data_IF_438130347751
#
_entry.id   IF_438130347751
#
_cell.length_a   1.000
_cell.length_b   1.000
_cell.length_c   1.000
_cell.angle_alpha   90.00
_cell.angle_beta   90.00
_cell.angle_gamma   90.00
#
_symmetry.space_group_name_H-M   'P 1'
#
loop_
_entity.id
_entity.type
_entity.pdbx_description
1 polymer ?
#
# COMPACT_ATOMS: atom_id res chain seq x y z
N UNK A 1 11.55 -1.05 -8.60
CA UNK A 1 10.80 -0.05 -9.56
C UNK A 1 9.99 0.68 -8.97
N UNK A 2 11.23 1.65 -7.99
CA UNK A 2 10.57 2.69 -7.41
C UNK A 2 10.23 4.34 -8.14
N UNK A 3 11.29 4.03 -9.01
CA UNK A 3 11.78 5.58 -9.70
C UNK A 3 10.66 5.72 -10.96
N UNK A 4 10.23 4.55 -11.74
CA UNK A 4 9.01 5.38 -12.40
C UNK A 4 7.99 5.54 -11.84
N UNK A 5 7.34 5.29 -10.24
CA UNK A 5 6.74 5.33 -9.51
C UNK A 5 6.26 6.72 -8.72
N UNK A 6 7.53 7.42 -8.50
CA UNK A 6 7.88 8.37 -8.03
C UNK A 6 7.50 9.59 -9.06
N UNK A 7 7.89 9.34 -10.33
CA UNK A 7 7.52 10.17 -11.60
C UNK A 7 5.77 10.48 -11.81
N UNK A 8 5.32 8.86 -12.16
CA UNK A 8 3.60 9.02 -12.10
C UNK A 8 2.98 9.73 -10.71
N UNK A 9 3.73 9.75 -9.39
CA UNK A 9 2.72 10.26 -8.63
C UNK A 9 3.12 11.44 -8.50
N UNK A 10 4.51 12.16 -8.87
CA UNK A 10 4.50 13.40 -8.90
C UNK A 10 3.76 14.05 -10.29
N UNK A 11 3.20 13.26 -11.21
CA UNK A 11 2.25 13.84 -12.24
C UNK A 11 1.28 14.29 -12.20
N UNK A 12 1.13 13.11 -11.31
CA UNK A 12 -0.80 12.90 -11.05
C UNK A 12 -1.29 13.90 -9.99
N UNK A 13 -0.35 14.52 -8.82
CA UNK A 13 -0.71 15.14 -7.22
C UNK A 13 -1.39 16.13 -7.57
N UNK A 14 -1.06 16.90 -8.57
CA UNK A 14 -2.10 18.12 -8.91
C UNK A 14 -3.28 18.28 -10.00
N UNK A 15 -3.52 16.75 -10.10
CA UNK A 15 -4.70 16.27 -11.01
C UNK A 15 -6.08 15.97 -9.98
N UNK A 16 -7.49 15.57 -10.54
CA UNK A 16 -8.55 15.15 -10.42
C UNK A 16 -8.21 13.41 -10.45
N UNK A 17 -7.04 12.79 -11.18
CA UNK A 17 -6.41 11.67 -10.93
C UNK A 17 -5.62 11.04 -9.78
N UNK A 18 -5.96 10.42 -8.67
CA UNK A 18 -5.30 9.94 -7.92
C UNK A 18 -3.82 9.29 -7.76
N UNK A 19 -3.24 9.96 -7.36
CA UNK A 19 -1.69 9.21 -7.76
C UNK A 19 -1.66 7.70 -7.49
N UNK A 20 -0.24 7.08 -7.90
CA UNK A 20 -0.31 5.73 -7.74
C UNK A 20 0.33 6.25 -5.86
N UNK A 21 0.50 5.48 -5.06
CA UNK A 21 0.83 5.36 -3.95
C UNK A 21 2.57 5.15 -4.15
N UNK A 22 3.20 5.71 -2.91
CA UNK A 22 4.92 6.18 -2.83
C UNK A 22 4.74 4.98 -2.08
N UNK A 23 4.40 4.49 -1.17
CA UNK A 23 5.20 3.92 0.30
C UNK A 23 4.89 2.32 -0.53
N UNK A 24 5.81 1.46 0.31
CA UNK A 24 5.94 -0.09 0.28
C UNK A 24 4.54 -0.60 -0.22
N UNK A 25 4.40 -1.64 -0.67
CA UNK A 25 3.30 -2.39 -0.90
C UNK A 25 3.51 -3.34 -0.02
N UNK A 26 2.51 -3.61 0.61
CA UNK A 26 2.91 -4.80 1.58
C UNK A 26 2.59 -5.78 0.50
N UNK A 27 3.34 -6.64 -0.12
CA UNK A 27 3.22 -7.16 -1.13
C UNK A 27 2.65 -8.76 -0.45
N UNK A 28 1.64 -9.55 -1.14
CA UNK A 28 1.10 -10.75 -0.55
C UNK A 28 1.71 -11.74 0.11
N UNK A 29 3.24 -11.65 -0.42
CA UNK A 29 4.41 -11.81 0.25
C UNK A 29 4.76 -11.64 1.62
N UNK A 30 4.18 -10.73 1.88
CA UNK A 30 4.62 -9.82 3.39
C UNK A 30 3.45 -9.94 4.60
N UNK A 31 2.47 -10.93 4.20
CA UNK A 31 1.32 -11.41 4.96
C UNK A 31 1.73 -12.06 5.79
N UNK A 32 2.78 -13.09 6.44
CA UNK A 32 3.50 -13.70 7.33
C UNK A 32 4.24 -12.78 8.24
N UNK A 33 4.84 -11.98 7.70
CA UNK A 33 5.81 -10.88 8.26
C UNK A 33 5.08 -9.51 9.25
N UNK A 34 3.52 -9.40 8.61
CA UNK A 34 2.57 -8.27 9.30
C UNK A 34 1.90 -9.11 9.98
N UNK A 35 1.58 -10.35 9.75
CA UNK A 35 0.36 -11.04 10.84
C UNK A 35 0.56 -10.43 11.89
N UNK A 36 1.65 -10.62 12.54
CA UNK A 36 1.64 -10.04 14.16
C UNK A 36 1.62 -9.06 14.55
N UNK A 37 2.25 -7.49 13.38
CA UNK A 37 1.78 -6.37 13.38
C UNK A 37 0.22 -6.05 13.63
N UNK A 38 -0.68 -6.97 12.70
CA UNK A 38 -2.12 -6.48 12.51
C UNK A 38 -2.75 -7.26 13.23
N UNK A 39 -2.10 -8.40 14.11
CA UNK A 39 -2.66 -8.83 15.73
C UNK A 39 -2.59 -8.09 17.67
N UNK A 40 -1.47 -7.10 16.85
CA UNK A 40 -1.01 -6.26 17.66
C UNK A 40 -1.90 -4.91 17.91
N UNK A 41 -2.41 -4.46 17.00
CA UNK A 41 -3.37 -3.78 16.13
C UNK A 41 -4.78 -3.76 16.72
N UNK A 42 -4.95 -5.17 16.35
CA UNK A 42 -6.71 -5.79 16.38
C UNK A 42 -7.67 -5.83 15.12
N UNK A 43 -6.21 -6.00 14.53
CA UNK A 43 -7.49 -5.84 12.81
C UNK A 43 -6.89 -7.21 12.41
N UNK A 44 -7.52 -7.74 11.80
CA UNK A 44 -7.55 -8.73 10.49
C UNK A 44 -6.99 -8.50 9.22
N UNK A 45 -6.75 -9.05 8.23
CA UNK A 45 -6.55 -9.08 6.90
C UNK A 45 -8.02 -8.29 5.91
N UNK A 46 -8.96 -9.06 6.16
CA UNK A 46 -10.18 -8.95 6.08
C UNK A 46 -10.69 -7.56 6.00
N UNK A 47 -10.46 -7.01 7.03
CA UNK A 47 -10.84 -5.54 7.66
C UNK A 47 -9.91 -4.59 6.96
N UNK A 48 -8.89 -5.05 6.23
CA UNK A 48 -8.38 -3.75 5.55
C UNK A 48 -8.12 -4.25 3.63
N UNK A 49 -8.78 -5.49 3.26
CA UNK A 49 -9.01 -5.88 1.60
C UNK A 49 -10.13 -6.87 1.90
N UNK A 50 -11.16 -6.36 1.86
CA UNK A 50 -12.78 -6.58 1.40
C UNK A 50 -12.34 -6.94 -0.09
N UNK A 51 -12.66 -8.01 -0.64
CA UNK A 51 -12.26 -8.49 -1.75
C UNK A 51 -13.20 -7.86 -2.73
#
# INVERSE_FOLDING_TARGET
QIHHRGQAHAMLAGTSVPPPQLDEFLLASDAPVRAADLEGLGFSEADIWPG
#
